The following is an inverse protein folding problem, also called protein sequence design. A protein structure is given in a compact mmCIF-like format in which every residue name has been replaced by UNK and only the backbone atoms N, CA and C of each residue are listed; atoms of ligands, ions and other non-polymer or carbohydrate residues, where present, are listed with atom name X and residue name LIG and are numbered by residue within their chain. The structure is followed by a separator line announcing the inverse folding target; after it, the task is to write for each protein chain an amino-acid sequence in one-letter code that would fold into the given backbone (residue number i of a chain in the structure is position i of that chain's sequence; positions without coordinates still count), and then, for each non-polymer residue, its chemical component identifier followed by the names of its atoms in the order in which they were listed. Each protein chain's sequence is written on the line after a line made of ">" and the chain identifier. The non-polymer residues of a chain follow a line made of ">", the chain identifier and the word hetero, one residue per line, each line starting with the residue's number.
data_IF_228445009408
#
_entry.id   IF_228445009408
#
_cell.length_a   1.000
_cell.length_b   1.000
_cell.length_c   1.000
_cell.angle_alpha   90.00
_cell.angle_beta   90.00
_cell.angle_gamma   90.00
#
_symmetry.space_group_name_H-M   'P 1'
#
loop_
_entity.id
_entity.type
_entity.pdbx_description
1 polymer ?
#
# COMPACT_ATOMS: atom_id res chain seq x y z
N UNK A 1 31.43 20.21 -38.36
CA UNK A 1 30.31 21.04 -38.22
C UNK A 1 29.18 19.76 -37.99
N UNK A 2 29.46 18.73 -36.91
CA UNK A 2 28.25 19.00 -35.91
C UNK A 2 27.14 19.34 -35.93
N UNK A 3 26.17 18.22 -35.53
CA UNK A 3 25.51 17.22 -35.04
C UNK A 3 24.25 18.41 -34.82
N UNK A 4 22.59 16.94 -34.48
CA UNK A 4 22.68 16.35 -34.09
C UNK A 4 21.71 15.09 -34.43
N UNK A 5 21.32 14.20 -34.78
CA UNK A 5 20.08 13.21 -34.73
C UNK A 5 18.87 13.81 -33.46
N UNK A 6 17.97 13.99 -34.01
CA UNK A 6 16.71 13.87 -33.26
C UNK A 6 16.34 12.26 -32.51
N UNK A 7 16.34 12.52 -31.18
CA UNK A 7 16.67 10.31 -30.71
C UNK A 7 14.97 10.76 -30.71
N UNK A 8 14.10 9.29 -30.90
CA UNK A 8 13.21 8.62 -30.63
C UNK A 8 13.93 8.01 -29.34
N UNK A 9 13.31 8.29 -28.24
CA UNK A 9 13.49 7.96 -26.53
C UNK A 9 12.41 7.36 -26.14
N UNK A 10 12.55 6.20 -25.43
CA UNK A 10 11.85 6.14 -24.52
C UNK A 10 10.51 5.89 -24.17
N UNK A 11 9.82 4.73 -24.75
CA UNK A 11 8.52 3.94 -24.53
C UNK A 11 8.85 2.28 -24.35
N UNK A 12 9.80 1.75 -24.61
CA UNK A 12 10.46 0.53 -24.48
C UNK A 12 11.71 0.10 -23.80
N UNK A 13 11.41 0.37 -22.18
CA UNK A 13 11.78 -0.49 -21.35
C UNK A 13 11.38 -1.48 -20.30
N UNK A 14 9.83 -1.25 -20.53
CA UNK A 14 9.17 -1.64 -19.43
C UNK A 14 9.13 -3.56 -19.82
N UNK A 15 8.44 -3.60 -21.02
CA UNK A 15 8.16 -4.86 -21.41
C UNK A 15 8.81 -5.45 -21.87
N UNK A 16 10.29 -5.63 -21.97
CA UNK A 16 11.22 -6.69 -22.36
C UNK A 16 12.18 -7.18 -20.94
N UNK A 17 11.50 -6.39 -19.81
CA UNK A 17 11.93 -6.90 -18.35
C UNK A 17 10.63 -7.87 -17.76
N UNK A 18 9.81 -8.26 -18.44
CA UNK A 18 8.68 -8.97 -18.63
C UNK A 18 8.76 -10.22 -19.10
N UNK A 19 9.73 -10.41 -19.82
CA UNK A 19 9.99 -11.69 -21.20
C UNK A 19 11.44 -12.49 -20.30
N UNK A 20 11.89 -12.17 -19.47
CA UNK A 20 12.92 -13.47 -18.65
C UNK A 20 12.00 -13.93 -17.27
N UNK A 21 11.03 -14.54 -18.47
CA UNK A 21 10.45 -15.90 -17.70
C UNK A 21 11.81 -17.09 -17.49
N UNK A 22 11.97 -17.10 -16.55
CA UNK A 22 13.26 -17.84 -15.68
C UNK A 22 12.76 -18.84 -15.19
N UNK A 23 12.74 -20.39 -15.58
CA UNK A 23 11.87 -21.36 -15.30
C UNK A 23 12.51 -21.01 -13.55
N UNK A 24 12.50 -20.99 -12.59
CA UNK A 24 12.92 -21.31 -11.50
C UNK A 24 12.76 -22.48 -10.74
N UNK A 25 13.89 -23.16 -10.43
CA UNK A 25 14.11 -24.63 -10.43
C UNK A 25 14.16 -24.54 -8.69
N UNK A 26 13.70 -24.56 -8.14
CA UNK A 26 13.75 -24.73 -6.31
C UNK A 26 13.90 -26.31 -6.09
N UNK A 27 15.04 -26.77 -5.46
CA UNK A 27 15.06 -27.53 -5.02
C UNK A 27 14.53 -27.75 -4.00
N UNK A 28 14.10 -29.00 -3.14
CA UNK A 28 13.08 -29.05 -2.31
C UNK A 28 13.51 -29.05 -0.76
N UNK A 29 14.77 -28.36 -0.63
CA UNK A 29 15.26 -27.95 0.89
C UNK A 29 15.55 -26.54 1.34
N UNK A 30 15.26 -25.87 0.42
CA UNK A 30 16.07 -24.47 0.43
C UNK A 30 14.73 -23.65 0.77
N UNK A 31 15.02 -22.78 1.73
CA UNK A 31 14.60 -21.21 2.34
C UNK A 31 14.53 -19.89 1.29
N UNK A 32 13.14 -19.89 1.31
CA UNK A 32 13.42 -18.54 0.52
C UNK A 32 12.46 -17.34 0.69
N UNK A 33 13.18 -16.21 0.39
CA UNK A 33 13.16 -14.75 1.29
C UNK A 33 12.19 -13.99 -0.03
N UNK A 34 11.40 -13.47 0.95
CA UNK A 34 10.31 -12.43 0.49
C UNK A 34 10.33 -10.89 1.03
N UNK A 35 10.41 -10.09 0.23
CA UNK A 35 10.41 -8.99 0.39
C UNK A 35 9.52 -8.61 0.05
N UNK A 36 8.43 -8.11 0.65
CA UNK A 36 6.96 -7.41 0.75
C UNK A 36 7.23 -5.81 0.74
N UNK A 37 6.47 -5.12 -0.31
CA UNK A 37 6.62 -3.69 -0.67
C UNK A 37 5.44 -3.61 -1.69
N UNK A 38 5.30 -2.01 -1.01
CA UNK A 38 4.04 -1.27 -1.78
C UNK A 38 4.05 -0.52 -2.86
N UNK A 39 3.15 -0.67 -3.68
CA UNK A 39 3.51 -0.03 -5.07
C UNK A 39 3.89 1.76 -4.66
N UNK A 40 4.92 2.04 -5.30
CA UNK A 40 5.26 3.77 -5.10
C UNK A 40 6.22 3.97 -4.32
N UNK A 41 6.34 2.88 -3.47
CA UNK A 41 7.65 2.88 -2.39
C UNK A 41 8.85 1.86 -2.24
N UNK A 42 8.96 1.79 -3.73
CA UNK A 42 9.86 0.32 -4.38
C UNK A 42 11.01 0.72 -3.63
N UNK A 43 12.02 -0.51 -3.22
CA UNK A 43 13.07 -0.44 -2.39
C UNK A 43 13.33 -0.23 -1.07
N UNK A 44 12.06 -0.30 -0.08
CA UNK A 44 11.59 -0.29 0.92
C UNK A 44 10.66 -1.44 1.27
N UNK A 45 11.37 -2.39 2.53
CA UNK A 45 10.31 -3.42 2.50
C UNK A 45 9.42 -2.76 3.88
N UNK A 46 7.98 -3.56 3.64
CA UNK A 46 7.23 -3.68 4.72
C UNK A 46 7.63 -4.52 5.58
N UNK A 47 8.05 -5.71 4.56
CA UNK A 47 7.98 -7.16 5.58
C UNK A 47 9.44 -7.61 5.00
N UNK A 48 10.14 -8.49 5.74
CA UNK A 48 10.98 -9.64 4.64
C UNK A 48 10.73 -10.65 5.49
N UNK A 49 10.55 -11.58 5.05
CA UNK A 49 9.90 -13.26 5.47
C UNK A 49 10.81 -14.35 4.89
N UNK A 50 11.43 -15.11 5.91
CA UNK A 50 12.26 -16.51 4.87
C UNK A 50 11.41 -17.48 5.53
N UNK A 51 10.89 -18.39 4.54
CA UNK A 51 9.99 -18.86 4.59
C UNK A 51 10.55 -20.79 3.54
N UNK A 52 10.62 -21.69 4.62
CA UNK A 52 11.19 -23.18 3.86
C UNK A 52 9.83 -23.37 2.67
N UNK A 53 10.83 -23.70 1.79
CA UNK A 53 9.97 -24.17 0.38
C UNK A 53 9.35 -25.23 0.74
N UNK A 54 7.75 -25.59 0.67
CA UNK A 54 6.99 -26.78 0.64
C UNK A 54 6.61 -27.53 -0.99
N UNK A 55 6.96 -26.96 -2.65
CA UNK A 55 6.64 -27.60 -3.58
C UNK A 55 6.13 -26.43 -4.02
N UNK A 56 5.82 -26.74 -5.57
CA UNK A 56 5.34 -25.73 -6.45
C UNK A 56 3.69 -26.87 -7.16
N UNK A 57 2.88 -25.80 -7.57
CA UNK A 57 1.93 -26.57 -8.43
C UNK A 57 1.72 -25.82 -9.77
N UNK A 58 1.97 -25.64 -10.71
CA UNK A 58 2.15 -25.00 -12.02
C UNK A 58 2.59 -23.76 -12.21
N UNK A 59 1.97 -22.87 -11.63
CA UNK A 59 2.42 -21.17 -11.55
C UNK A 59 2.20 -20.67 -10.05
N UNK A 60 2.23 -21.72 -8.82
CA UNK A 60 1.92 -21.69 -7.45
C UNK A 60 2.92 -21.88 -7.05
N UNK A 61 3.52 -21.18 -6.09
CA UNK A 61 4.75 -21.36 -5.04
C UNK A 61 4.32 -21.81 -3.57
N UNK A 62 4.47 -22.73 -3.84
CA UNK A 62 3.73 -23.04 -1.68
C UNK A 62 5.33 -23.10 -0.64
N UNK A 63 5.10 -22.52 0.34
CA UNK A 63 5.98 -22.59 1.37
C UNK A 63 5.19 -22.83 2.61
N UNK A 64 5.82 -23.07 3.60
CA UNK A 64 5.37 -23.77 5.45
C UNK A 64 5.96 -22.53 5.62
N UNK A 65 4.55 -22.07 6.63
CA UNK A 65 3.98 -21.06 7.79
C UNK A 65 3.60 -21.15 9.00
N UNK A 66 4.88 -21.29 10.21
CA UNK A 66 4.64 -21.87 11.24
C UNK A 66 3.56 -21.02 12.12
N UNK A 67 3.34 -21.15 12.58
CA UNK A 67 2.52 -20.08 13.86
C UNK A 67 3.24 -18.98 14.38
N UNK A 68 4.25 -19.08 14.67
CA UNK A 68 4.79 -17.69 14.56
C UNK A 68 5.16 -16.74 14.10
N UNK A 69 5.55 -17.20 12.66
CA UNK A 69 5.72 -16.54 11.39
C UNK A 69 4.02 -16.04 11.02
N UNK A 70 3.35 -16.75 11.01
CA UNK A 70 2.41 -16.12 10.86
C UNK A 70 1.82 -15.26 11.87
N UNK A 71 2.04 -15.44 12.95
CA UNK A 71 1.60 -14.41 13.88
C UNK A 71 2.19 -13.48 13.38
N UNK A 72 3.63 -12.89 13.32
CA UNK A 72 4.29 -12.28 13.05
C UNK A 72 3.90 -11.33 11.74
N UNK A 73 3.69 -12.00 10.55
CA UNK A 73 3.02 -11.64 9.07
C UNK A 73 1.44 -10.74 9.69
N UNK A 74 1.34 -11.13 10.63
CA UNK A 74 -0.61 -10.64 10.75
C UNK A 74 -0.15 -9.19 11.80
N UNK A 75 1.05 -9.38 12.40
CA UNK A 75 1.22 -8.44 13.42
C UNK A 75 1.81 -6.90 12.37
N UNK A 76 2.26 -7.48 10.89
CA UNK A 76 2.96 -6.47 10.21
C UNK A 76 2.41 -5.92 9.25
N UNK A 77 1.08 -6.82 8.41
CA UNK A 77 0.35 -6.64 7.47
C UNK A 77 -1.04 -7.36 7.71
N UNK A 78 -1.68 -6.36 6.67
CA UNK A 78 -3.44 -6.81 6.98
C UNK A 78 -3.20 -8.14 5.32
N UNK A 79 -3.07 -9.35 6.35
CA UNK A 79 -2.95 -10.64 5.40
C UNK A 79 -4.46 -11.02 4.18
N UNK A 80 -5.58 -9.79 5.00
CA UNK A 80 -6.98 -10.14 4.28
C UNK A 80 -6.90 -9.11 3.13
N UNK A 81 -5.72 -8.21 2.86
CA UNK A 81 -6.07 -7.07 1.82
C UNK A 81 -4.80 -7.44 0.77
N UNK A 82 -4.39 -8.85 0.98
CA UNK A 82 -4.10 -9.04 -0.21
C UNK A 82 -4.41 -9.97 -1.32
N UNK A 83 -3.98 -9.52 -2.75
CA UNK A 83 -4.59 -9.81 -3.94
C UNK A 83 -4.58 -11.59 -3.82
N UNK A 84 -6.15 -11.88 -3.33
CA UNK A 84 -5.89 -13.52 -3.68
C UNK A 84 -5.43 -14.31 -4.56
N UNK A 85 -5.56 -13.52 -6.08
CA UNK A 85 -5.22 -13.95 -7.50
C UNK A 85 -3.54 -14.07 -7.16
N UNK A 86 -3.12 -13.44 -6.23
CA UNK A 86 -1.57 -14.10 -6.54
C UNK A 86 -0.63 -14.12 -5.01
N UNK A 87 -1.32 -13.68 -4.12
CA UNK A 87 -1.05 -13.95 -2.48
C UNK A 87 -1.87 -14.85 -1.65
N UNK A 88 -1.84 -15.83 -1.16
CA UNK A 88 -3.15 -16.47 -0.11
C UNK A 88 -2.07 -16.94 0.71
N UNK A 89 -2.50 -16.71 2.47
CA UNK A 89 -1.96 -17.21 3.53
C UNK A 89 -3.11 -17.81 3.96
N UNK A 90 -2.93 -19.35 3.64
CA UNK A 90 -4.36 -20.38 4.17
C UNK A 90 -3.46 -21.73 5.56
N UNK A 91 -3.93 -21.25 6.55
CA UNK A 91 -3.36 -22.12 7.72
C UNK A 91 -2.09 -22.10 8.22
N UNK A 92 -1.25 -23.16 7.82
CA UNK A 92 0.38 -23.65 7.88
C UNK A 92 0.67 -23.17 6.76
N UNK A 93 0.29 -22.61 5.06
CA UNK A 93 0.89 -22.23 4.25
C UNK A 93 0.72 -20.94 3.31
N UNK A 94 1.73 -20.31 2.72
CA UNK A 94 1.40 -19.33 2.21
C UNK A 94 1.95 -20.19 0.69
N UNK A 95 0.96 -19.79 -0.37
CA UNK A 95 0.88 -20.02 -1.99
C UNK A 95 0.81 -18.17 -2.24
N UNK A 96 2.29 -18.25 -3.11
CA UNK A 96 2.76 -17.09 -3.78
C UNK A 96 2.54 -17.50 -5.63
N UNK A 97 1.61 -16.85 -6.84
CA UNK A 97 1.61 -16.98 -7.73
C UNK A 97 2.64 -16.30 -8.31
N UNK A 98 3.62 -17.04 -9.24
CA UNK A 98 4.99 -16.87 -9.67
C UNK A 98 4.72 -15.15 -10.37
N UNK A 99 3.31 -14.83 -11.49
CA UNK A 99 3.82 -14.01 -11.68
C UNK A 99 3.31 -12.28 -10.95
N UNK A 100 3.68 -13.06 -9.73
CA UNK A 100 3.59 -11.93 -8.19
C UNK A 100 5.13 -11.15 -7.88
N UNK A 101 5.96 -12.51 -8.44
CA UNK A 101 7.48 -12.60 -8.19
C UNK A 101 8.55 -11.74 -9.02
N UNK A 102 9.49 -10.71 -8.31
CA UNK A 102 10.26 -10.74 -9.09
C UNK A 102 11.80 -11.06 -7.95
N UNK A 103 12.46 -11.59 -8.86
CA UNK A 103 13.37 -12.68 -8.33
C UNK A 103 14.86 -11.44 -8.28
N UNK A 104 15.55 -11.44 -7.39
CA UNK A 104 16.09 -10.63 -7.06
C UNK A 104 17.68 -11.20 -6.25
N UNK A 105 17.75 -12.22 -6.16
CA UNK A 105 18.72 -13.33 -5.85
C UNK A 105 18.22 -14.61 -5.94
N UNK A 106 19.24 -15.52 -5.73
CA UNK A 106 18.69 -16.67 -5.17
C UNK A 106 17.81 -17.09 -4.68
N UNK A 107 16.75 -17.47 -4.50
CA UNK A 107 15.53 -17.88 -3.66
C UNK A 107 14.79 -16.33 -2.81
N UNK A 108 15.46 -15.41 -3.39
CA UNK A 108 15.31 -14.19 -2.79
C UNK A 108 13.95 -13.63 -4.04
N UNK A 109 12.91 -12.85 -3.90
CA UNK A 109 11.68 -12.59 -4.23
C UNK A 109 11.41 -10.95 -3.87
N UNK A 110 11.04 -10.22 -4.56
CA UNK A 110 9.94 -9.36 -4.25
C UNK A 110 8.80 -9.21 -4.69
N UNK A 111 7.82 -9.29 -3.47
CA UNK A 111 6.30 -9.32 -3.96
C UNK A 111 5.87 -7.34 -3.56
N UNK A 112 5.29 -7.31 -4.92
CA UNK A 112 4.63 -5.74 -4.44
C UNK A 112 3.05 -5.88 -4.34
N UNK A 113 2.81 -5.45 -3.42
CA UNK A 113 1.14 -5.25 -2.81
C UNK A 113 0.69 -3.52 -2.76
N UNK A 114 -0.34 -3.88 -2.93
CA UNK A 114 -1.12 -2.60 -2.09
C UNK A 114 -1.09 -1.69 -1.35
N UNK A 115 -0.64 -0.11 -1.14
CA UNK A 115 -0.90 0.51 -0.11
C UNK A 115 -1.24 -0.16 1.66
N UNK A 116 -2.79 -0.27 1.58
CA UNK A 116 -3.84 -0.55 2.11
C UNK A 116 -3.08 -2.01 3.21
N UNK A 117 -2.43 -2.79 2.12
CA UNK A 117 -1.98 -4.12 3.27
C UNK A 117 -0.70 -3.62 4.31
N UNK A 118 -0.03 -2.40 4.48
CA UNK A 118 0.50 -2.13 5.18
C UNK A 118 -0.38 -1.43 6.49
N UNK A 119 -0.06 -2.12 7.42
CA UNK A 119 -0.57 -1.06 8.78
C UNK A 119 -0.12 -0.32 9.30
N UNK A 120 0.84 0.21 9.08
CA UNK A 120 1.49 1.67 9.64
C UNK A 120 2.08 2.38 8.03
N UNK A 121 1.11 3.10 7.26
CA UNK A 121 1.57 3.60 6.26
C UNK A 121 3.17 4.11 6.23
N UNK A 122 3.60 4.45 4.29
CA UNK A 122 5.03 4.88 4.83
C UNK A 122 5.11 6.69 5.11
N UNK A 123 4.14 6.96 4.78
CA UNK A 123 4.23 8.43 5.35
C UNK A 123 4.12 8.70 7.19
N UNK A 124 3.98 7.46 7.80
CA UNK A 124 4.22 7.59 9.11
C UNK A 124 5.48 6.89 9.40
N UNK A 125 5.69 5.50 8.84
CA UNK A 125 7.02 5.02 9.18
C UNK A 125 8.54 5.91 8.63
N UNK A 126 8.41 6.63 7.55
CA UNK A 126 9.26 7.15 7.43
C UNK A 126 9.69 8.73 7.94
N UNK A 127 8.50 9.12 9.10
CA UNK A 127 8.85 10.46 9.68
C UNK A 127 8.47 9.90 10.68
N UNK A 128 7.92 9.10 11.52
CA UNK A 128 8.20 8.28 13.04
C UNK A 128 8.76 8.91 14.20
N UNK A 129 8.78 9.57 15.12
CA UNK A 129 9.80 10.28 15.73
C UNK A 129 10.00 9.56 16.81
N UNK A 130 11.62 9.24 17.43
CA UNK A 130 11.62 8.18 17.99
C UNK A 130 10.41 8.49 20.03
N UNK A 131 9.89 9.62 20.28
CA UNK A 131 9.36 9.61 20.98
C UNK A 131 8.56 11.07 20.93
N UNK A 132 7.74 11.55 21.81
CA UNK A 132 6.66 12.68 21.93
C UNK A 132 5.16 11.84 21.16
N UNK A 133 4.65 13.42 20.75
CA UNK A 133 2.53 12.95 20.75
C UNK A 133 2.86 13.34 19.27
N UNK A 134 2.14 12.75 18.80
CA UNK A 134 1.66 13.17 17.42
C UNK A 134 0.16 12.82 17.05
N UNK A 135 -0.35 13.15 15.53
CA UNK A 135 -2.02 13.56 15.57
C UNK A 135 -1.68 12.48 14.09
N UNK A 136 -2.48 11.27 14.26
CA UNK A 136 -2.30 10.73 13.02
C UNK A 136 -4.18 10.14 12.61
N UNK A 137 -4.24 9.87 11.31
CA UNK A 137 -5.59 9.16 11.14
C UNK A 137 -5.21 7.65 11.16
N UNK A 138 -6.46 6.95 11.82
CA UNK A 138 -6.52 5.76 12.12
C UNK A 138 -8.21 5.05 11.30
N UNK A 139 -7.61 4.77 10.05
CA UNK A 139 -8.52 3.91 9.38
C UNK A 139 -9.17 2.73 10.08
N UNK A 140 -10.52 2.45 9.80
CA UNK A 140 -11.08 1.06 9.94
C UNK A 140 -11.64 -0.13 9.25
N UNK A 141 -11.53 -1.32 9.40
CA UNK A 141 -11.96 -2.06 8.89
C UNK A 141 -13.70 -2.34 8.68
N UNK A 142 -14.22 -1.13 9.50
CA UNK A 142 -15.66 -1.88 9.12
C UNK A 142 -15.65 -0.56 10.90
N UNK A 143 -17.29 -0.72 11.76
CA UNK A 143 -17.29 0.27 12.62
C UNK A 143 -16.46 0.26 13.67
N UNK A 144 -15.75 1.22 14.63
CA UNK A 144 -14.47 1.27 15.54
C UNK A 144 -15.54 1.10 16.70
N UNK A 145 -14.31 0.66 17.45
CA UNK A 145 -14.35 0.22 18.81
C UNK A 145 -13.75 1.70 19.43
N UNK A 146 -14.42 2.83 19.86
CA UNK A 146 -13.81 4.36 20.42
C UNK A 146 -13.61 4.25 21.52
N UNK A 147 -14.26 3.63 22.44
CA UNK A 147 -13.90 3.40 23.62
C UNK A 147 -12.02 2.70 24.08
N UNK A 148 -12.03 1.84 23.45
CA UNK A 148 -10.69 1.48 23.52
C UNK A 148 -9.99 2.27 22.48
N UNK A 149 -10.04 2.69 21.51
CA UNK A 149 -8.94 3.73 20.75
C UNK A 149 -8.90 5.32 21.94
N UNK A 150 -9.55 5.37 22.73
CA UNK A 150 -8.96 6.45 23.60
C UNK A 150 -8.57 6.23 24.82
N UNK A 151 -8.44 4.59 25.05
CA UNK A 151 -7.16 4.49 25.87
C UNK A 151 -5.69 4.61 25.21
N UNK A 152 -5.86 4.82 24.09
CA UNK A 152 -4.47 4.94 23.33
C UNK A 152 -4.13 6.35 23.09
N UNK A 153 -4.77 7.29 23.03
CA UNK A 153 -4.96 9.03 22.76
C UNK A 153 -6.28 9.73 22.85
N UNK A 154 -6.06 10.59 22.70
CA UNK A 154 -7.54 11.92 22.31
C UNK A 154 -8.31 11.46 20.88
N UNK A 155 -9.25 11.11 20.21
CA UNK A 155 -9.93 11.22 19.48
C UNK A 155 -10.69 12.50 19.18
N UNK A 156 -9.91 13.55 18.17
CA UNK A 156 -10.47 14.56 17.80
C UNK A 156 -11.06 15.09 16.70
N UNK A 157 -11.35 13.84 16.14
CA UNK A 157 -12.42 14.00 14.88
C UNK A 157 -13.05 12.41 14.54
N UNK A 158 -14.37 12.17 14.33
CA UNK A 158 -14.48 10.75 13.64
C UNK A 158 -14.90 11.05 12.15
N UNK A 159 -14.13 10.97 10.79
CA UNK A 159 -15.19 10.94 10.14
C UNK A 159 -16.50 10.20 9.81
N UNK A 160 -17.34 11.44 9.05
CA UNK A 160 -18.37 11.17 8.78
C UNK A 160 -18.99 9.78 7.91
N UNK A 161 -18.22 9.26 7.64
CA UNK A 161 -17.85 8.03 7.38
C UNK A 161 -17.91 6.67 8.11
N UNK A 162 -17.77 7.26 9.09
CA UNK A 162 -17.67 6.58 10.68
C UNK A 162 -16.28 5.10 10.45
N UNK A 163 -15.52 5.19 9.07
CA UNK A 163 -14.05 4.31 8.82
C UNK A 163 -13.08 5.34 8.74
N UNK A 164 -12.89 5.93 9.57
CA UNK A 164 -12.17 6.90 10.20
C UNK A 164 -12.33 7.83 11.69
N UNK A 165 -10.71 8.01 11.96
CA UNK A 165 -11.00 8.94 13.35
C UNK A 165 -9.49 9.59 13.23
N UNK A 166 -9.33 11.08 13.54
CA UNK A 166 -8.07 11.92 13.89
C UNK A 166 -7.92 11.81 15.36
N UNK A 167 -6.42 10.80 15.57
CA UNK A 167 -6.05 10.51 16.82
C UNK A 167 -4.95 11.38 17.11
N UNK A 168 -4.64 12.15 18.03
CA UNK A 168 -3.47 12.18 19.31
C UNK A 168 -2.66 11.39 19.97
N UNK A 169 -2.26 10.48 19.85
CA UNK A 169 -1.56 9.75 20.76
C UNK A 169 0.32 10.08 20.64
N UNK A 170 0.37 9.33 21.73
CA UNK A 170 2.16 9.23 22.13
C UNK A 170 2.66 7.83 20.81
N UNK A 171 3.72 8.77 20.19
CA UNK A 171 4.18 7.76 19.03
C UNK A 171 4.32 6.28 19.44
N UNK A 172 4.71 5.45 21.02
CA UNK A 172 4.44 4.23 21.69
C UNK A 172 3.59 3.57 21.22
N UNK A 173 1.87 4.17 20.62
CA UNK A 173 0.68 3.70 20.48
C UNK A 173 0.58 3.28 18.91
N UNK A 174 1.06 4.10 18.64
CA UNK A 174 1.08 3.76 16.86
C UNK A 174 1.03 2.38 16.54
N UNK A 175 2.07 1.15 16.57
CA UNK A 175 2.29 0.11 16.54
C UNK A 175 1.49 -0.75 17.56
N UNK A 176 0.52 -0.64 18.38
CA UNK A 176 -0.16 -0.94 19.58
C UNK A 176 -1.96 -1.14 19.00
N UNK A 177 -2.11 0.26 18.27
CA UNK A 177 -2.98 0.54 17.59
C UNK A 177 -3.47 -0.10 16.34
N UNK A 178 -2.35 0.04 15.82
CA UNK A 178 -2.09 -0.66 13.91
C UNK A 178 -2.63 -2.43 14.47
N UNK A 179 -2.11 -2.79 15.43
CA UNK A 179 -2.67 -4.17 15.38
C UNK A 179 -3.75 -4.68 16.00
N UNK A 180 -4.59 -3.64 16.48
CA UNK A 180 -6.13 -4.02 16.36
C UNK A 180 -6.89 -4.56 15.73
N UNK A 181 -7.68 -4.95 16.03
CA UNK A 181 -8.63 -6.00 14.76
C UNK A 181 -9.98 -5.19 13.79
N UNK A 182 -9.84 -4.07 14.74
CA UNK A 182 -11.26 -3.08 14.02
C UNK A 182 -9.98 -2.21 13.25
N UNK A 183 -9.03 -1.69 13.24
CA UNK A 183 -8.11 -1.01 12.28
C UNK A 183 -7.64 -1.44 10.77
N UNK A 184 -7.84 -0.79 10.29
CA UNK A 184 -7.10 -1.16 8.90
C UNK A 184 -5.53 -1.19 8.63
N UNK A 185 -5.63 0.57 9.18
CA UNK A 185 -4.19 1.15 9.39
C UNK A 185 -3.96 2.31 9.83
N UNK A 186 -2.72 2.95 10.15
CA UNK A 186 -2.67 4.05 10.86
C UNK A 186 -1.79 4.60 10.11
N UNK A 187 -1.87 6.14 9.77
CA UNK A 187 -0.95 6.89 8.74
C UNK A 187 -1.09 8.25 9.41
N UNK A 188 0.11 9.29 9.22
CA UNK A 188 0.21 10.23 9.47
C UNK A 188 -0.27 11.77 9.00
N UNK A 189 -0.27 12.74 9.15
CA UNK A 189 -1.24 13.80 8.51
C UNK A 189 -0.61 14.28 7.47
N UNK A 190 -0.61 14.64 6.61
CA UNK A 190 -0.25 14.90 5.61
C UNK A 190 -0.59 16.51 5.24
N UNK A 191 0.68 17.50 4.76
CA UNK A 191 -0.08 19.21 5.21
C UNK A 191 -0.28 18.85 3.16
N UNK A 192 -1.26 18.99 2.62
CA UNK A 192 -1.61 19.06 1.20
C UNK A 192 -1.28 21.11 0.81
N UNK A 193 -0.40 21.50 -0.04
CA UNK A 193 -0.50 22.63 0.13
C UNK A 193 -0.92 23.26 -1.49
N UNK A 194 -2.06 24.29 -1.68
CA UNK A 194 -2.36 24.94 -2.48
C UNK A 194 -1.07 25.05 -3.35
N UNK A 195 -1.42 24.51 -4.54
CA UNK A 195 -0.17 25.09 -6.26
C UNK A 195 -1.23 25.66 -6.71
N UNK A 196 -0.90 27.08 -7.31
CA UNK A 196 -1.40 27.50 -8.89
C UNK A 196 -0.83 27.18 -9.80
N UNK A 197 -1.65 26.31 -10.09
CA UNK A 197 -1.49 25.52 -11.99
C UNK A 197 -1.67 27.00 -12.76
N UNK A 198 -0.46 26.87 -13.65
CA UNK A 198 -0.43 28.23 -14.84
C UNK A 198 -0.95 27.55 -15.83
N UNK A 199 -1.54 26.62 -16.21
CA UNK A 199 -2.16 25.95 -17.11
C UNK A 199 -3.88 26.52 -16.85
N UNK A 200 -3.97 27.34 -18.18
CA UNK A 200 -5.93 28.02 -18.41
C UNK A 200 -5.56 26.98 -19.39
N UNK A 201 -6.26 25.79 -19.54
CA UNK A 201 -7.11 25.06 -20.40
C UNK A 201 -7.81 26.29 -21.08
N UNK A 202 -7.73 26.71 -22.07
CA UNK A 202 -9.15 27.07 -23.10
C UNK A 202 -10.24 26.03 -23.29
N UNK A 203 -11.14 26.33 -21.99
CA UNK A 203 -12.38 25.19 -22.14
C UNK A 203 -13.55 26.07 -22.83
N UNK A 204 -13.37 25.18 -24.00
CA UNK A 204 -14.84 26.15 -24.61
C UNK A 204 -15.82 26.01 -24.18
N UNK A 205 -16.28 26.58 -22.61
CA UNK A 205 -17.59 26.82 -22.19
C UNK A 205 -18.30 27.50 -22.80
N UNK A 206 -18.34 28.21 -23.97
CA UNK A 206 -19.62 28.67 -24.89
C UNK A 206 -20.40 28.11 -25.44
N UNK A 207 -19.63 27.02 -26.14
CA UNK A 207 -20.27 25.81 -26.93
C UNK A 207 -21.58 25.12 -26.21
N UNK A 208 -21.03 25.27 -24.55
CA UNK A 208 -22.31 24.63 -23.85
C UNK A 208 -23.33 25.19 -23.56
N UNK A 209 -23.03 26.95 -23.44
CA UNK A 209 -24.07 27.76 -23.16
C UNK A 209 -24.91 28.01 -24.07
N UNK A 210 -24.45 27.94 -25.76
CA UNK A 210 -25.48 28.13 -26.93
C UNK A 210 -26.15 26.80 -26.78
N UNK A 211 -25.83 25.41 -26.44
CA UNK A 211 -26.50 24.10 -26.47
C UNK A 211 -28.48 24.20 -25.43
N UNK A 212 -28.09 25.66 -24.50
CA UNK A 212 -29.19 25.82 -23.95
C UNK A 212 -29.24 24.32 -22.31
N UNK A 213 -27.61 24.37 -22.65
CA UNK A 213 -27.44 23.06 -21.10
C UNK A 213 -27.57 23.63 -19.41
N UNK A 214 -29.02 23.84 -19.27
CA UNK A 214 -28.93 24.09 -17.91
C UNK A 214 -28.80 23.32 -16.69
N UNK A 215 -27.69 23.22 -15.86
CA UNK A 215 -27.49 22.20 -15.06
C UNK A 215 -28.09 22.34 -13.64
N UNK A 216 -29.73 22.23 -13.91
CA UNK A 216 -30.79 22.09 -12.54
C UNK A 216 -30.23 20.68 -12.15
N UNK A 217 -29.87 20.73 -10.51
CA UNK A 217 -29.89 19.63 -10.25
C UNK A 217 -27.87 19.06 -9.58
N UNK A 218 -27.05 19.98 -10.69
CA UNK A 218 -26.20 20.07 -10.10
C UNK A 218 -25.31 20.24 -9.44
N UNK A 219 -24.91 19.81 -8.46
CA UNK A 219 -23.94 20.99 -6.64
C UNK A 219 -22.49 20.08 -7.49
N UNK A 220 -21.56 21.46 -7.48
CA UNK A 220 -20.42 21.30 -7.49
C UNK A 220 -19.78 21.50 -5.92
N UNK A 221 -19.25 20.55 -5.61
CA UNK A 221 -18.34 20.66 -4.58
C UNK A 221 -16.94 21.08 -4.30
N UNK A 222 -16.22 22.49 -3.73
CA UNK A 222 -15.34 22.90 -3.98
C UNK A 222 -14.47 22.64 -2.38
N UNK A 223 -13.29 21.69 -2.64
CA UNK A 223 -12.49 22.03 -1.43
C UNK A 223 -11.52 23.03 -1.79
N UNK A 224 -11.54 24.45 -0.82
CA UNK A 224 -10.45 25.23 -1.23
C UNK A 224 -10.50 25.21 0.56
N UNK A 225 -9.63 26.65 0.75
CA UNK A 225 -9.51 27.73 1.72
C UNK A 225 -10.92 28.70 2.30
N UNK A 226 -12.28 28.33 1.68
CA UNK A 226 -12.85 29.19 1.97
C UNK A 226 -14.33 28.57 1.05
#
# INVERSE_FOLDING_TARGET
>A
MKEMKKVNKIVMPILVMFLVFSFIDIKSEDFITFHIQTVGHEGKDILTVKLPYSGEIEDWLYLKVDYKTRTFIGETINIDRLDSRYIAILGDRAAVHKKALTEVGRNEYIVFVTNDVCKVRWSLRENLPPKGVLKTIVMFKGPPNLADLSQHGTVEYVFASELGAVVTMDTGEVLPVSKKEYVLYVEGIVNAHATLSNAIPELYAHWVWEEGIYGTGVVIAILDTG
#
